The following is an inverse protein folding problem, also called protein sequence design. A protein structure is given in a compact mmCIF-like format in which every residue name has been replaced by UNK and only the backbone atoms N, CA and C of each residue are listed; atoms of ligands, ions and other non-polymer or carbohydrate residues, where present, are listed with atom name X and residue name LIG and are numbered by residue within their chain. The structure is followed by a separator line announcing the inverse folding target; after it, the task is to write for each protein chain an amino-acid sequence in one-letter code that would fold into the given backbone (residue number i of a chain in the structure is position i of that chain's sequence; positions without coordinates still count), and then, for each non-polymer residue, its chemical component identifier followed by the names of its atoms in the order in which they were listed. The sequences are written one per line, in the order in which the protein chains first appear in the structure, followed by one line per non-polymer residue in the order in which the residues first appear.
data_IF_298566565639
#
_entry.id   IF_298566565639
#
_cell.length_a   1.000
_cell.length_b   1.000
_cell.length_c   1.000
_cell.angle_alpha   90.00
_cell.angle_beta   90.00
_cell.angle_gamma   90.00
#
_symmetry.space_group_name_H-M   'P 1'
#
loop_
_entity.id
_entity.type
_entity.pdbx_description
1 polymer ?
#
# COMPACT_ATOMS: atom_id res chain seq x y z
N UNK A 1 20.69 -76.19 -26.19
CA UNK A 1 21.35 -75.35 -27.41
C UNK A 1 20.21 -74.78 -27.92
N UNK A 2 20.29 -73.38 -28.01
CA UNK A 2 19.61 -72.73 -28.88
C UNK A 2 20.25 -71.28 -29.19
N UNK A 3 20.79 -70.91 -29.99
CA UNK A 3 22.11 -69.78 -30.59
C UNK A 3 20.78 -68.43 -30.81
N UNK A 4 20.65 -67.45 -29.93
CA UNK A 4 20.40 -66.02 -30.37
C UNK A 4 21.34 -65.65 -31.19
N UNK A 5 20.85 -64.73 -32.53
CA UNK A 5 21.69 -64.44 -33.61
C UNK A 5 20.80 -62.92 -33.04
N UNK A 6 22.19 -61.98 -32.53
CA UNK A 6 21.94 -60.64 -32.36
C UNK A 6 22.43 -59.96 -33.77
N UNK A 7 21.31 -59.65 -34.24
CA UNK A 7 21.00 -58.85 -35.75
C UNK A 7 21.50 -57.39 -35.19
N UNK A 8 22.79 -56.50 -35.49
CA UNK A 8 23.09 -55.47 -35.32
C UNK A 8 22.80 -54.74 -36.45
N UNK A 9 21.95 -53.60 -36.57
CA UNK A 9 21.59 -52.31 -37.17
C UNK A 9 22.41 -51.64 -37.37
N UNK A 10 22.96 -51.33 -38.68
CA UNK A 10 23.80 -49.95 -38.85
C UNK A 10 23.19 -48.77 -38.39
N UNK A 11 23.96 -48.14 -37.94
CA UNK A 11 23.77 -46.74 -37.30
C UNK A 11 24.49 -45.75 -38.69
N UNK A 12 23.45 -45.43 -39.36
CA UNK A 12 23.67 -44.00 -40.11
C UNK A 12 24.26 -42.92 -39.26
N UNK A 13 25.49 -42.49 -39.34
CA UNK A 13 26.07 -41.38 -39.06
C UNK A 13 25.84 -40.41 -39.89
N UNK A 14 25.03 -39.77 -39.32
CA UNK A 14 24.05 -38.34 -39.89
C UNK A 14 25.54 -37.37 -39.99
N UNK A 15 26.43 -36.98 -40.84
CA UNK A 15 27.32 -36.33 -40.75
C UNK A 15 26.48 -34.89 -41.17
N UNK A 16 26.37 -33.82 -40.01
CA UNK A 16 25.96 -32.68 -40.31
C UNK A 16 26.85 -31.81 -40.90
N UNK A 17 26.76 -31.27 -42.45
CA UNK A 17 27.74 -30.11 -42.60
C UNK A 17 27.62 -29.34 -41.94
N UNK A 18 28.86 -28.28 -41.76
CA UNK A 18 28.68 -26.98 -40.92
C UNK A 18 28.23 -26.08 -41.96
N UNK A 19 26.99 -25.79 -41.45
CA UNK A 19 26.08 -24.32 -42.03
C UNK A 19 27.47 -23.29 -42.27
N UNK A 20 28.17 -23.00 -43.19
CA UNK A 20 29.04 -21.97 -43.27
C UNK A 20 27.82 -20.69 -43.58
N UNK A 21 27.85 -20.11 -42.20
CA UNK A 21 27.16 -18.47 -42.35
C UNK A 21 27.94 -17.59 -42.66
N UNK A 22 27.72 -16.92 -44.03
CA UNK A 22 28.19 -15.71 -44.79
C UNK A 22 28.62 -14.80 -43.87
N UNK A 23 30.24 -14.54 -43.54
CA UNK A 23 30.07 -13.12 -43.12
C UNK A 23 29.56 -11.95 -43.72
N UNK A 24 28.62 -11.60 -42.68
CA UNK A 24 27.83 -10.45 -42.36
C UNK A 24 28.51 -9.55 -43.56
N UNK A 25 28.38 -8.44 -44.63
CA UNK A 25 29.36 -7.70 -45.03
C UNK A 25 28.46 -5.66 -44.47
N UNK A 26 28.63 -6.06 -43.43
CA UNK A 26 28.19 -4.41 -43.32
C UNK A 26 28.31 -3.19 -44.57
N UNK A 27 27.39 -2.53 -44.97
CA UNK A 27 27.20 -2.02 -45.79
C UNK A 27 27.24 -0.42 -44.87
N UNK A 28 27.76 0.67 -46.01
CA UNK A 28 27.52 1.89 -45.14
C UNK A 28 25.65 2.52 -44.58
N UNK A 29 24.84 2.38 -45.42
CA UNK A 29 23.57 2.16 -45.53
C UNK A 29 23.33 1.53 -43.53
N UNK A 30 23.79 0.32 -43.25
CA UNK A 30 23.37 -0.54 -42.25
C UNK A 30 24.23 0.59 -40.86
N UNK A 31 25.11 0.68 -41.01
CA UNK A 31 26.18 1.91 -40.37
C UNK A 31 25.14 2.88 -39.93
N UNK A 32 24.87 3.91 -40.84
CA UNK A 32 23.67 5.18 -40.79
C UNK A 32 22.93 4.62 -40.43
N UNK A 33 21.83 3.76 -40.21
CA UNK A 33 20.70 2.85 -39.88
C UNK A 33 21.16 2.66 -38.49
N UNK A 34 21.87 2.26 -37.93
CA UNK A 34 22.57 1.92 -36.58
C UNK A 34 22.93 3.45 -35.80
N UNK A 35 23.73 4.22 -36.48
CA UNK A 35 23.65 5.82 -36.35
C UNK A 35 22.34 6.39 -35.71
N UNK A 36 21.41 6.13 -36.29
CA UNK A 36 20.16 6.95 -36.35
C UNK A 36 19.52 6.26 -35.72
N UNK A 37 19.52 4.88 -35.47
CA UNK A 37 18.85 4.19 -33.99
C UNK A 37 19.48 4.55 -32.79
N UNK A 38 20.29 4.34 -32.37
CA UNK A 38 21.32 5.11 -31.37
C UNK A 38 20.65 6.36 -31.25
N UNK A 39 20.46 7.61 -32.38
CA UNK A 39 20.77 9.39 -31.93
C UNK A 39 19.00 9.30 -31.65
N UNK A 40 18.40 8.33 -31.74
CA UNK A 40 16.39 8.34 -31.63
C UNK A 40 16.74 8.36 -30.03
N UNK A 41 17.34 6.59 -29.53
CA UNK A 41 17.43 6.36 -28.56
C UNK A 41 17.82 7.39 -27.57
N UNK A 42 19.11 7.67 -27.58
CA UNK A 42 19.57 8.60 -26.71
C UNK A 42 18.69 10.06 -26.71
N UNK A 43 18.30 10.45 -27.90
CA UNK A 43 17.15 11.68 -27.73
C UNK A 43 15.72 11.11 -26.58
N UNK A 44 15.47 10.02 -27.20
CA UNK A 44 14.25 9.56 -26.02
C UNK A 44 14.75 9.61 -24.84
N UNK A 45 15.85 9.06 -24.62
CA UNK A 45 16.09 8.61 -23.13
C UNK A 45 16.59 10.15 -22.42
N UNK A 46 16.87 11.52 -23.38
CA UNK A 46 17.21 12.56 -23.11
C UNK A 46 15.65 13.49 -22.20
N UNK A 47 14.93 13.44 -23.44
CA UNK A 47 13.36 13.62 -23.27
C UNK A 47 12.80 12.84 -22.44
N UNK A 48 12.88 12.03 -22.29
CA UNK A 48 12.15 11.10 -20.98
C UNK A 48 12.85 11.52 -19.79
N UNK A 49 14.07 11.67 -19.84
CA UNK A 49 15.16 12.18 -18.72
C UNK A 49 14.48 13.39 -17.97
N UNK A 50 14.32 14.61 -19.12
CA UNK A 50 14.51 16.27 -18.62
C UNK A 50 12.41 16.05 -18.68
N UNK A 51 11.81 15.25 -18.96
CA UNK A 51 10.39 15.57 -18.52
C UNK A 51 9.60 14.65 -17.09
N UNK A 52 10.88 13.84 -17.35
CA UNK A 52 10.56 12.91 -15.84
C UNK A 52 10.63 13.64 -14.57
N UNK A 53 9.22 13.37 -13.86
CA UNK A 53 8.94 13.90 -12.29
C UNK A 53 10.59 13.82 -11.52
N UNK A 54 11.06 12.73 -11.92
CA UNK A 54 12.56 12.25 -11.07
C UNK A 54 13.71 13.50 -11.52
N UNK A 55 13.79 14.17 -12.36
CA UNK A 55 14.64 14.64 -12.73
C UNK A 55 14.60 16.41 -11.62
N UNK A 56 13.18 16.09 -11.15
CA UNK A 56 13.04 17.56 -10.45
C UNK A 56 12.69 17.30 -9.00
N UNK A 57 13.28 15.83 -8.52
CA UNK A 57 13.60 15.72 -7.26
C UNK A 57 14.78 16.36 -6.47
N UNK A 58 14.29 16.86 -5.26
CA UNK A 58 15.14 16.77 -4.70
C UNK A 58 15.03 16.67 -2.99
N UNK A 59 16.06 16.78 -2.24
CA UNK A 59 16.70 16.13 -1.08
C UNK A 59 17.00 17.35 -0.44
N UNK A 60 16.36 18.14 0.67
CA UNK A 60 17.07 19.26 1.38
C UNK A 60 16.61 18.41 2.50
N UNK A 61 18.21 19.11 3.09
CA UNK A 61 18.37 19.07 4.38
C UNK A 61 18.77 19.84 5.41
N UNK A 62 18.11 20.52 6.41
CA UNK A 62 18.07 21.57 7.48
C UNK A 62 19.28 20.60 8.85
N UNK A 63 17.70 21.63 9.60
CA UNK A 63 18.72 21.33 11.57
C UNK A 63 18.65 20.07 11.61
N UNK A 64 19.15 19.73 12.76
CA UNK A 64 19.32 18.56 13.88
C UNK A 64 17.72 18.26 14.33
N UNK A 65 17.75 17.19 14.88
CA UNK A 65 16.67 16.53 15.54
C UNK A 65 17.45 17.15 16.95
N UNK A 66 16.00 18.19 17.51
CA UNK A 66 15.94 18.11 18.96
C UNK A 66 15.36 17.02 19.84
N UNK A 67 15.58 16.41 20.82
CA UNK A 67 15.08 15.37 21.17
C UNK A 67 14.47 16.07 22.92
N UNK A 68 13.61 15.76 22.77
CA UNK A 68 12.89 16.13 24.31
C UNK A 68 13.22 15.08 25.27
N UNK A 69 13.02 15.77 26.66
CA UNK A 69 13.71 14.87 27.56
C UNK A 69 12.08 13.50 27.69
N UNK A 70 12.63 12.51 27.77
CA UNK A 70 11.57 11.67 28.10
C UNK A 70 10.47 11.73 29.39
N UNK A 71 9.14 12.00 29.07
CA UNK A 71 8.20 11.82 29.36
C UNK A 71 7.83 10.58 30.80
N UNK A 72 8.46 10.91 31.96
CA UNK A 72 8.16 10.21 32.82
C UNK A 72 7.01 10.36 34.29
N UNK A 73 6.26 11.65 33.92
CA UNK A 73 4.99 11.33 34.44
C UNK A 73 4.02 11.64 34.16
N UNK A 74 2.50 11.29 34.29
CA UNK A 74 1.49 11.08 33.46
C UNK A 74 1.41 13.19 32.83
N UNK A 75 1.48 13.75 31.77
CA UNK A 75 0.90 15.20 32.24
C UNK A 75 -0.51 15.67 32.66
N UNK A 76 -0.27 17.10 33.36
CA UNK A 76 -1.49 17.35 33.86
C UNK A 76 -1.91 18.31 32.77
N UNK A 77 -1.54 18.55 31.46
CA UNK A 77 -1.62 19.50 30.98
C UNK A 77 -1.00 19.48 29.00
N UNK A 78 -1.51 19.82 28.06
CA UNK A 78 -1.04 19.74 26.74
C UNK A 78 -0.64 21.42 26.18
N UNK A 79 0.75 21.55 25.75
CA UNK A 79 0.76 22.72 25.01
C UNK A 79 1.24 22.61 23.78
N UNK A 80 0.64 23.83 22.76
CA UNK A 80 1.10 23.75 21.70
C UNK A 80 2.16 24.24 21.53
N UNK A 81 3.32 23.66 21.12
CA UNK A 81 4.77 24.15 20.58
C UNK A 81 5.09 24.51 19.20
N UNK A 82 4.17 24.04 18.38
CA UNK A 82 4.42 24.26 17.07
C UNK A 82 2.89 23.87 16.24
N UNK A 83 2.95 24.61 15.17
CA UNK A 83 1.78 23.80 13.76
C UNK A 83 2.77 24.02 12.20
N UNK A 84 2.28 22.82 12.03
CA UNK A 84 2.55 22.86 10.28
C UNK A 84 1.30 22.46 9.53
N UNK A 85 1.27 22.72 8.10
CA UNK A 85 0.25 22.39 7.62
C UNK A 85 0.36 20.49 6.68
N UNK A 86 -0.58 19.93 7.01
CA UNK A 86 -0.71 18.31 6.33
C UNK A 86 -1.35 18.00 5.66
N UNK A 87 -1.98 18.74 4.43
CA UNK A 87 -3.43 18.19 4.05
C UNK A 87 -3.48 17.03 3.72
N UNK A 88 -1.84 16.29 3.13
CA UNK A 88 -2.06 15.04 2.52
C UNK A 88 -2.34 13.94 3.80
N UNK A 89 -2.13 14.09 4.91
CA UNK A 89 -2.57 13.45 6.00
C UNK A 89 -3.96 13.81 6.11
N UNK A 90 -4.60 14.90 6.34
CA UNK A 90 -5.65 15.72 7.14
C UNK A 90 -7.29 14.55 6.67
N UNK A 91 -6.88 13.98 5.74
CA UNK A 91 -8.12 12.71 5.36
C UNK A 91 -8.34 11.51 6.05
N UNK A 92 -7.31 11.47 6.86
CA UNK A 92 -7.52 10.23 7.73
C UNK A 92 -7.94 10.01 8.90
N UNK A 93 -9.13 9.04 8.93
CA UNK A 93 -10.14 8.72 10.17
C UNK A 93 -9.39 8.78 11.72
N UNK A 94 -8.01 7.95 11.88
CA UNK A 94 -7.82 7.92 12.86
C UNK A 94 -6.45 7.76 12.92
N UNK A 95 -5.68 8.50 13.18
CA UNK A 95 -4.00 8.17 13.29
C UNK A 95 -3.24 9.42 14.31
N UNK A 96 -2.64 8.75 15.21
CA UNK A 96 -1.74 10.02 15.85
C UNK A 96 -0.44 10.34 15.19
N UNK A 97 0.36 11.45 15.49
CA UNK A 97 1.23 12.27 14.40
C UNK A 97 1.97 11.28 13.51
N UNK A 98 2.39 11.34 12.42
CA UNK A 98 2.95 10.40 11.77
C UNK A 98 4.73 11.02 12.05
N UNK A 99 5.39 9.66 13.10
CA UNK A 99 6.79 9.62 13.37
C UNK A 99 7.50 8.58 12.88
N UNK A 100 8.24 9.30 11.92
CA UNK A 100 9.67 8.26 11.33
C UNK A 100 10.93 8.32 12.20
N UNK A 101 10.94 7.47 13.54
CA UNK A 101 11.93 7.86 13.92
C UNK A 101 12.11 8.78 15.01
N UNK A 102 13.12 9.69 15.16
CA UNK A 102 13.37 10.88 15.87
C UNK A 102 12.18 12.03 15.41
N UNK A 103 11.72 12.18 14.11
CA UNK A 103 10.87 13.02 13.22
C UNK A 103 9.73 12.87 13.36
N UNK A 104 8.78 13.91 12.94
CA UNK A 104 7.68 14.03 13.11
C UNK A 104 7.02 14.28 11.10
N UNK A 105 6.71 13.66 10.42
CA UNK A 105 6.26 14.30 9.67
C UNK A 105 5.27 14.81 9.17
N UNK A 106 5.09 15.75 7.74
CA UNK A 106 4.08 16.36 7.15
C UNK A 106 4.16 16.66 5.79
N UNK A 107 2.76 16.49 5.39
CA UNK A 107 2.84 15.80 3.73
C UNK A 107 1.99 17.11 2.86
N UNK A 108 2.42 17.98 1.88
CA UNK A 108 2.12 19.01 1.06
C UNK A 108 1.65 17.96 -0.16
N UNK A 109 0.81 18.67 -1.26
CA UNK A 109 0.77 18.48 -2.73
C UNK A 109 2.16 17.88 -3.12
N UNK A 110 2.98 18.54 -3.22
CA UNK A 110 4.16 18.40 -3.81
C UNK A 110 6.02 17.88 -2.60
N UNK A 111 5.10 17.81 -1.29
CA UNK A 111 6.97 17.56 -1.08
C UNK A 111 6.35 16.67 0.68
N UNK A 112 7.04 16.17 1.43
CA UNK A 112 7.36 15.46 2.73
C UNK A 112 8.27 16.14 3.23
N UNK A 113 8.17 16.32 4.59
CA UNK A 113 9.12 17.20 5.45
C UNK A 113 8.91 16.45 6.46
N UNK A 114 9.96 15.94 7.08
CA UNK A 114 10.94 15.86 8.64
C UNK A 114 10.84 16.75 9.26
N UNK A 115 10.21 16.86 10.67
CA UNK A 115 10.29 17.99 11.45
C UNK A 115 10.82 17.65 12.81
N UNK A 116 11.62 18.39 13.37
CA UNK A 116 11.80 18.47 15.06
C UNK A 116 11.04 18.03 15.65
N UNK A 117 10.15 17.34 16.74
CA UNK A 117 9.46 17.65 17.38
C UNK A 117 9.32 18.34 18.57
N UNK A 118 10.06 18.91 18.63
CA UNK A 118 10.33 19.50 19.69
C UNK A 118 10.11 21.55 19.42
N UNK A 119 10.79 21.88 18.22
CA UNK A 119 10.82 22.63 17.60
C UNK A 119 9.72 23.02 16.15
N UNK A 120 9.14 22.24 15.64
CA UNK A 120 9.09 22.16 14.58
C UNK A 120 9.43 22.51 13.27
N UNK A 121 11.04 22.27 13.30
CA UNK A 121 11.70 22.90 12.77
C UNK A 121 11.96 21.67 11.40
N UNK A 122 12.86 22.15 10.25
CA UNK A 122 12.92 21.19 9.18
C UNK A 122 13.97 20.28 9.51
N UNK A 123 14.07 19.02 9.66
CA UNK A 123 15.04 18.45 9.41
C UNK A 123 15.70 17.50 8.07
N UNK A 124 15.03 17.54 7.46
CA UNK A 124 14.67 17.34 5.95
C UNK A 124 13.32 17.53 4.98
N UNK A 125 13.77 17.93 3.75
CA UNK A 125 12.47 18.33 3.49
C UNK A 125 12.74 17.36 1.65
N UNK A 126 11.99 16.23 1.17
CA UNK A 126 11.67 15.59 -0.27
C UNK A 126 10.55 16.53 -0.98
N UNK A 127 10.76 16.81 -2.18
CA UNK A 127 9.93 17.83 -3.11
C UNK A 127 10.13 16.93 -4.19
N UNK A 128 8.90 16.79 -4.64
CA UNK A 128 8.77 16.63 -6.82
C UNK A 128 8.26 17.35 -7.19
N UNK A 129 8.56 17.26 -8.51
CA UNK A 129 7.40 18.13 -9.30
C UNK A 129 5.75 17.57 -10.07
N UNK A 130 5.76 16.41 -8.80
CA UNK A 130 4.45 15.60 -9.34
C UNK A 130 3.96 15.82 -7.97
N UNK A 131 2.13 15.52 -7.90
CA UNK A 131 1.70 15.88 -6.65
C UNK A 131 2.16 14.55 -5.66
N UNK A 132 1.99 14.48 -4.21
CA UNK A 132 1.72 13.83 -3.12
C UNK A 132 0.59 13.42 -3.05
N UNK A 133 -0.11 11.49 -3.72
CA UNK A 133 -0.79 11.17 -3.14
C UNK A 133 -1.10 10.34 -1.76
N UNK A 134 -0.42 10.31 -0.91
CA UNK A 134 -0.47 9.35 0.36
C UNK A 134 0.84 9.80 0.96
N UNK A 135 1.19 10.01 2.83
CA UNK A 135 2.18 9.38 3.01
C UNK A 135 1.98 8.86 4.38
N UNK A 136 2.36 7.93 4.58
CA UNK A 136 2.99 7.01 6.24
C UNK A 136 3.78 7.19 6.65
N UNK A 137 3.73 6.56 7.92
CA UNK A 137 5.35 6.66 9.31
C UNK A 137 5.62 4.92 9.23
N UNK A 138 6.65 4.29 8.51
CA UNK A 138 6.38 3.16 8.88
C UNK A 138 7.99 2.46 8.81
N UNK A 139 8.35 1.94 9.46
CA UNK A 139 10.10 1.14 9.04
C UNK A 139 10.80 1.88 9.35
N UNK A 140 10.79 3.23 10.46
CA UNK A 140 11.22 4.06 11.04
C UNK A 140 11.60 5.23 9.26
N UNK A 141 11.13 5.30 8.49
CA UNK A 141 11.05 6.37 7.69
C UNK A 141 9.66 6.66 7.24
N UNK A 142 9.23 7.24 6.01
CA UNK A 142 8.38 7.70 5.41
C UNK A 142 8.20 7.58 4.21
N UNK A 143 7.29 6.36 3.94
CA UNK A 143 6.74 5.67 2.67
C UNK A 143 5.42 6.77 1.80
N UNK A 144 5.97 6.77 0.96
CA UNK A 144 5.51 8.42 -0.03
C UNK A 144 4.59 7.88 -1.39
N UNK A 145 3.65 8.19 -1.62
CA UNK A 145 2.99 7.45 -2.66
C UNK A 145 2.96 8.76 -3.29
N UNK A 146 3.21 8.67 -4.93
CA UNK A 146 3.33 9.58 -5.65
C UNK A 146 2.42 9.69 -7.41
N UNK A 147 1.84 11.04 -7.67
CA UNK A 147 1.19 10.59 -8.65
C UNK A 147 2.24 10.35 -9.61
N UNK A 148 1.74 9.33 -10.37
CA UNK A 148 2.86 9.19 -11.99
C UNK A 148 1.67 8.58 -13.13
N UNK A 149 1.90 8.88 -14.26
CA UNK A 149 1.55 8.36 -15.62
C UNK A 149 0.96 7.11 -15.25
N UNK A 150 -0.21 6.87 -14.55
CA UNK A 150 -1.08 5.92 -14.62
C UNK A 150 -1.57 5.78 -13.11
N UNK A 151 -1.48 7.14 -12.14
CA UNK A 151 -2.20 7.23 -11.24
C UNK A 151 -1.53 7.28 -9.87
N UNK A 152 -1.74 7.09 -8.72
CA UNK A 152 -1.34 6.97 -7.38
C UNK A 152 -0.38 5.79 -7.11
N UNK A 153 0.72 5.38 -8.14
CA UNK A 153 1.38 4.30 -8.13
C UNK A 153 2.92 4.36 -7.75
N UNK A 154 3.48 5.32 -7.64
CA UNK A 154 4.87 5.48 -7.24
C UNK A 154 5.30 5.65 -5.91
N UNK A 155 5.67 4.76 -5.16
CA UNK A 155 5.75 4.60 -3.93
C UNK A 155 7.84 4.66 -3.76
N UNK A 156 7.87 5.24 -2.26
CA UNK A 156 9.25 5.27 -2.30
C UNK A 156 8.96 5.35 -0.35
N UNK A 157 10.00 4.94 0.13
CA UNK A 157 10.62 4.65 1.68
C UNK A 157 11.65 5.83 1.15
N UNK A 158 11.63 7.09 2.09
CA UNK A 158 12.79 7.47 2.74
C UNK A 158 12.94 7.10 3.93
N UNK A 159 14.38 7.43 4.14
CA UNK A 159 14.50 6.98 6.13
C UNK A 159 14.33 7.99 6.89
N UNK A 160 13.92 7.97 7.99
CA UNK A 160 13.77 9.30 9.28
C UNK A 160 14.99 9.67 9.19
N UNK A 161 16.16 9.03 9.49
CA UNK A 161 17.73 9.30 9.99
C UNK A 161 18.44 10.37 8.96
N UNK A 162 17.76 10.82 8.56
CA UNK A 162 18.40 12.00 7.50
C UNK A 162 18.10 11.92 5.74
N UNK A 163 16.80 11.13 5.82
CA UNK A 163 16.32 11.76 4.23
C UNK A 163 17.26 10.68 3.49
N UNK A 164 17.83 9.41 3.99
CA UNK A 164 18.39 8.68 2.99
C UNK A 164 17.19 7.57 2.12
N UNK A 165 17.51 7.44 1.30
CA UNK A 165 16.51 6.65 -0.29
C UNK A 165 16.60 5.28 0.53
N UNK A 166 15.47 4.76 0.56
CA UNK A 166 15.16 3.23 0.54
C UNK A 166 14.55 2.33 -0.49
N UNK A 167 14.08 1.70 -0.34
CA UNK A 167 13.48 0.76 -1.60
C UNK A 167 12.28 1.59 -2.14
N UNK A 168 12.17 1.58 -3.75
CA UNK A 168 11.09 2.21 -4.43
C UNK A 168 10.50 1.29 -5.19
N UNK A 169 9.37 1.42 -5.73
CA UNK A 169 8.02 0.50 -6.15
C UNK A 169 7.65 1.81 -7.46
N UNK A 170 6.91 0.93 -8.47
CA UNK A 170 6.28 1.73 -9.82
C UNK A 170 5.22 1.15 -9.83
N UNK A 171 4.31 1.08 -9.66
CA UNK A 171 2.71 0.47 -10.39
C UNK A 171 2.06 1.45 -11.06
N UNK A 172 0.84 0.25 -11.44
CA UNK A 172 -0.20 1.23 -11.85
C UNK A 172 -1.49 0.80 -10.69
N UNK A 173 -2.22 2.19 -10.63
CA UNK A 173 -2.53 2.46 -9.69
C UNK A 173 -3.87 3.40 -9.90
N UNK A 174 -4.57 2.81 -10.63
CA UNK A 174 -5.59 3.72 -10.75
C UNK A 174 -6.82 4.54 -9.54
N UNK A 175 -6.70 6.11 -9.83
CA UNK A 175 -7.58 7.07 -8.78
C UNK A 175 -6.44 7.21 -7.71
N UNK A 176 -7.28 8.00 -6.25
CA UNK A 176 -6.65 8.33 -5.26
C UNK A 176 -6.17 6.93 -4.72
N UNK A 177 -5.27 7.46 -3.59
CA UNK A 177 -4.52 6.20 -3.36
C UNK A 177 -4.81 6.43 -1.23
N UNK A 178 -5.18 5.69 -0.43
CA UNK A 178 -4.91 5.79 1.00
C UNK A 178 -3.63 4.29 1.46
N UNK A 179 -2.97 5.14 2.47
CA UNK A 179 -1.86 4.01 2.94
C UNK A 179 -2.07 3.67 4.35
N UNK A 180 -2.19 2.70 5.00
CA UNK A 180 -2.43 2.67 6.33
C UNK A 180 -1.06 1.35 6.85
N UNK A 181 -0.69 1.61 7.93
CA UNK A 181 0.47 0.80 8.36
C UNK A 181 -0.10 -0.24 9.27
N UNK A 182 -0.02 -1.48 9.50
CA UNK A 182 -0.24 -2.77 10.05
C UNK A 182 0.40 -3.09 11.15
N UNK A 183 1.80 -2.57 11.11
CA UNK A 183 3.20 -3.41 11.84
C UNK A 183 4.47 -3.52 10.62
N UNK A 184 4.08 -4.52 10.25
CA UNK A 184 5.42 -5.40 9.20
C UNK A 184 4.79 -4.95 8.35
N UNK A 185 3.73 -4.13 7.47
CA UNK A 185 3.15 -4.76 6.31
C UNK A 185 2.71 -2.53 6.04
N UNK A 186 2.57 -2.48 5.08
CA UNK A 186 1.81 -1.43 4.91
C UNK A 186 0.55 -1.89 3.92
N UNK A 187 -0.41 -1.34 3.84
CA UNK A 187 -1.94 -1.73 2.94
C UNK A 187 -1.80 -0.12 2.56
N UNK A 188 -1.94 -0.27 0.93
CA UNK A 188 -2.81 0.43 0.15
C UNK A 188 -3.80 0.28 -0.68
N UNK A 189 -4.67 1.18 -0.30
CA UNK A 189 -6.30 1.18 -0.87
C UNK A 189 -6.52 2.48 -1.96
N UNK A 190 -7.40 1.59 -3.23
CA UNK A 190 -7.88 2.89 -3.47
C UNK A 190 -9.21 2.14 -3.90
N UNK A 191 -9.81 3.22 -5.12
CA UNK A 191 -11.66 2.90 -5.49
C UNK A 191 -11.91 1.00 -5.62
N UNK A 192 -10.71 0.50 -6.26
CA UNK A 192 -11.55 -0.60 -6.51
C UNK A 192 -9.77 -2.28 -6.31
N UNK A 193 -9.29 -1.35 -5.81
CA UNK A 193 -7.76 -2.41 -5.25
C UNK A 193 -7.35 -1.78 -3.89
N UNK A 194 -6.93 -3.46 -3.61
CA UNK A 194 -6.01 -2.95 -1.82
C UNK A 194 -4.91 -3.89 -2.52
N UNK A 195 -3.83 -3.32 -2.10
CA UNK A 195 -2.01 -3.78 -1.96
C UNK A 195 -1.86 -4.19 -0.64
N UNK A 196 -0.69 -5.20 -0.30
CA UNK A 196 0.01 -5.19 1.23
C UNK A 196 1.32 -5.15 0.69
N UNK A 197 1.80 -4.24 0.99
CA UNK A 197 3.68 -4.19 0.87
C UNK A 197 4.27 -4.60 2.37
N UNK A 198 5.15 -4.96 1.84
CA UNK A 198 5.81 -5.26 2.94
C UNK A 198 7.51 -4.45 3.30
N UNK A 199 8.16 -4.20 3.74
CA UNK A 199 9.57 -3.25 4.22
C UNK A 199 9.86 -2.88 2.83
N UNK A 200 10.45 -3.88 1.89
CA UNK A 200 11.03 -3.87 0.61
C UNK A 200 10.39 -3.23 -0.45
N UNK A 201 9.07 -2.84 -0.11
CA UNK A 201 7.99 -2.30 -1.22
C UNK A 201 7.31 -3.75 -1.82
N UNK A 202 7.93 -5.00 -2.11
CA UNK A 202 6.94 -5.59 -2.64
C UNK A 202 5.87 -6.02 -2.15
N UNK A 203 4.96 -6.38 -3.33
CA UNK A 203 3.70 -6.61 -2.76
C UNK A 203 3.68 -8.23 -2.16
N UNK A 204 2.97 -8.43 -0.94
CA UNK A 204 2.67 -9.40 -0.11
C UNK A 204 1.18 -9.90 -0.91
N UNK A 205 0.13 -9.00 -1.38
CA UNK A 205 -1.16 -9.73 -1.40
C UNK A 205 -2.01 -8.31 -2.32
N UNK A 206 -2.91 -8.96 -3.33
CA UNK A 206 -3.62 -7.97 -4.60
C UNK A 206 -4.85 -8.25 -3.82
N UNK A 207 -5.81 -7.55 -3.19
CA UNK A 207 -7.54 -7.59 -3.15
C UNK A 207 -7.81 -7.06 -4.92
N UNK A 208 -8.67 -7.44 -5.37
CA UNK A 208 -9.42 -6.86 -6.69
C UNK A 208 -8.91 -7.31 -8.34
N UNK A 209 -9.47 -5.95 -8.99
CA UNK A 209 -8.95 -6.32 -10.58
C UNK A 209 -6.83 -6.11 -10.85
N UNK A 210 -6.17 -6.97 -11.26
CA UNK A 210 -4.91 -6.49 -11.51
C UNK A 210 -5.04 -5.93 -12.98
N UNK A 211 -4.58 -5.28 -13.70
CA UNK A 211 -4.40 -4.02 -14.83
C UNK A 211 -3.49 -5.20 -15.31
N UNK A 212 -2.04 -5.76 -15.16
CA UNK A 212 -1.49 -6.69 -15.25
C UNK A 212 -1.32 -7.60 -14.59
N UNK A 213 -2.40 -8.78 -15.15
CA UNK A 213 -2.15 -10.03 -14.53
C UNK A 213 -0.85 -10.54 -15.27
N UNK A 214 -0.73 -11.10 -14.03
CA UNK A 214 0.94 -11.87 -13.75
C UNK A 214 0.78 -13.14 -14.63
N UNK A 215 -0.18 -14.09 -14.16
CA UNK A 215 -0.20 -15.70 -15.07
C UNK A 215 -1.96 -15.21 -16.06
N UNK A 216 -1.60 -16.18 -16.95
CA UNK A 216 -2.29 -16.23 -18.03
C UNK A 216 -3.75 -16.66 -17.53
N UNK A 217 -3.85 -17.22 -16.46
CA UNK A 217 -5.03 -18.14 -16.10
C UNK A 217 -5.26 -17.44 -14.27
N UNK A 218 -4.79 -16.47 -13.93
CA UNK A 218 -5.00 -15.36 -13.18
C UNK A 218 -6.84 -15.66 -12.78
N UNK A 219 -7.34 -15.85 -11.96
CA UNK A 219 -8.90 -15.51 -11.78
C UNK A 219 -9.09 -14.20 -11.94
N UNK A 220 -9.91 -13.58 -12.27
CA UNK A 220 -10.49 -12.20 -12.36
C UNK A 220 -11.35 -11.91 -11.43
N UNK A 221 -11.19 -11.09 -10.10
CA UNK A 221 -11.69 -10.98 -8.93
C UNK A 221 -12.98 -9.83 -9.44
N UNK A 222 -13.79 -10.11 -8.87
CA UNK A 222 -14.90 -9.44 -9.12
C UNK A 222 -14.70 -7.85 -8.55
N UNK A 223 -15.15 -7.08 -9.60
CA UNK A 223 -14.91 -5.72 -8.93
C UNK A 223 -15.72 -5.21 -8.17
N UNK A 224 -15.18 -5.12 -7.01
CA UNK A 224 -16.15 -4.09 -6.32
C UNK A 224 -15.62 -2.64 -5.69
N UNK A 225 -16.62 -1.61 -5.02
CA UNK A 225 -15.99 -0.56 -4.83
C UNK A 225 -14.92 -0.59 -3.12
N UNK A 226 -13.79 -0.37 -2.78
CA UNK A 226 -13.17 -1.00 -1.92
C UNK A 226 -13.83 0.70 -0.59
N UNK A 227 -14.75 0.68 0.35
CA UNK A 227 -14.63 1.87 0.79
C UNK A 227 -13.86 2.01 1.99
N UNK A 228 -13.34 1.17 2.94
CA UNK A 228 -12.80 1.25 3.92
C UNK A 228 -11.42 0.23 3.99
N UNK A 229 -10.02 0.32 4.54
CA UNK A 229 -9.45 -0.91 4.58
C UNK A 229 -8.48 -0.54 5.74
N UNK A 230 -8.20 -1.74 6.22
CA UNK A 230 -6.77 -1.89 7.58
C UNK A 230 -6.71 -3.24 7.47
N UNK A 231 -5.21 -2.84 8.27
CA UNK A 231 -4.54 -3.95 8.35
C UNK A 231 -3.94 -4.33 9.57
N UNK A 232 -3.53 -5.39 10.50
CA UNK A 232 -2.18 -5.97 11.36
C UNK A 232 -1.09 -6.91 10.54
N UNK A 233 -0.16 -7.55 11.20
CA UNK A 233 0.79 -8.29 10.72
C UNK A 233 -0.01 -9.34 9.85
N UNK A 234 -0.73 -9.96 10.38
CA UNK A 234 -1.29 -11.50 9.50
C UNK A 234 -2.82 -11.25 8.66
N UNK A 235 -3.31 -10.25 9.52
CA UNK A 235 -4.80 -10.03 8.66
C UNK A 235 -5.04 -8.68 7.84
N UNK A 236 -5.19 -8.78 6.95
CA UNK A 236 -6.37 -7.20 6.23
C UNK A 236 -7.98 -7.64 6.22
N UNK A 237 -8.28 -6.77 6.49
CA UNK A 237 -9.99 -6.44 6.43
C UNK A 237 -10.37 -5.16 5.58
N UNK A 238 -11.16 -5.42 4.73
CA UNK A 238 -11.95 -4.93 3.88
C UNK A 238 -13.25 -4.62 4.16
N UNK A 239 -13.68 -3.16 3.88
CA UNK A 239 -15.07 -2.87 3.84
C UNK A 239 -15.72 -2.42 2.61
N UNK A 240 -15.94 -3.60 1.59
CA UNK A 240 -16.69 -3.02 0.01
C UNK A 240 -17.82 -3.30 -0.42
N UNK A 241 -18.43 -2.39 -0.88
CA UNK A 241 -19.70 -2.55 -2.06
C UNK A 241 -19.31 -3.11 -3.25
N UNK A 242 -20.31 -4.35 -2.93
CA UNK A 242 -20.17 -5.49 -4.52
C UNK A 242 -21.28 -5.50 -4.94
N UNK A 243 -20.99 -5.67 -6.34
CA UNK A 243 -22.11 -5.87 -7.02
C UNK A 243 -23.18 -7.17 -6.68
N UNK A 244 -24.69 -7.01 -6.85
CA UNK A 244 -25.23 -8.32 -6.20
C UNK A 244 -24.81 -8.33 -4.56
N UNK A 245 -24.26 -7.35 -3.94
CA UNK A 245 -24.52 -7.35 -2.41
C UNK A 245 -25.94 -6.32 -2.11
N UNK A 246 -26.61 -6.51 -0.92
CA UNK A 246 -27.58 -5.58 -0.46
C UNK A 246 -27.11 -5.06 0.87
N UNK A 247 -25.95 -4.93 1.18
CA UNK A 247 -25.34 -4.24 2.13
C UNK A 247 -23.83 -4.34 1.97
N UNK A 248 -22.91 -3.32 2.48
CA UNK A 248 -21.95 -3.14 2.51
C UNK A 248 -21.18 -4.58 2.96
N UNK A 249 -20.16 -5.75 2.56
CA UNK A 249 -19.52 -6.68 2.71
C UNK A 249 -18.27 -6.86 3.28
N UNK A 250 -18.06 -6.26 4.79
CA UNK A 250 -16.78 -6.78 5.26
C UNK A 250 -16.01 -7.94 5.26
N UNK A 251 -14.39 -8.25 4.50
CA UNK A 251 -14.07 -9.69 4.52
C UNK A 251 -12.51 -9.47 5.34
N UNK A 252 -12.39 -11.02 5.63
CA UNK A 252 -10.95 -11.00 6.54
C UNK A 252 -10.05 -11.67 5.06
N UNK A 253 -8.67 -11.20 5.30
CA UNK A 253 -7.92 -11.97 3.84
C UNK A 253 -6.69 -12.12 4.54
N UNK A 254 -5.38 -12.93 4.83
CA UNK A 254 -4.54 -13.54 4.98
C UNK A 254 -4.05 -11.95 4.63
N UNK A 255 -2.87 -11.57 5.61
CA UNK A 255 -2.20 -10.18 5.10
C UNK A 255 -0.87 -11.13 3.73
N UNK A 256 -0.40 -12.03 4.40
CA UNK A 256 0.28 -13.04 3.53
C UNK A 256 0.06 -13.93 3.04
N UNK A 257 -0.56 -14.37 1.83
CA UNK A 257 -1.43 -14.97 1.37
C UNK A 257 -0.05 -16.17 0.36
N UNK A 258 -0.20 -17.53 0.23
CA UNK A 258 0.80 -18.28 -0.47
C UNK A 258 1.46 -18.02 -1.83
N UNK A 259 0.19 -17.30 -2.93
CA UNK A 259 0.59 -16.12 -4.27
C UNK A 259 -0.14 -14.71 -3.61
N UNK A 260 0.65 -14.13 -4.28
CA UNK A 260 0.25 -12.22 -4.26
C UNK A 260 -0.84 -12.29 -4.71
N UNK A 261 -1.40 -12.66 -6.10
CA UNK A 261 -2.30 -12.41 -6.70
C UNK A 261 -3.34 -12.90 -6.47
N UNK A 262 -3.54 -13.88 -5.65
CA UNK A 262 -4.81 -15.22 -5.08
C UNK A 262 -4.85 -14.50 -3.48
N UNK A 263 -5.73 -13.57 -3.19
CA UNK A 263 -6.25 -13.73 -1.85
C UNK A 263 -6.51 -14.85 -0.69
N UNK A 264 -6.11 -15.21 -0.03
CA UNK A 264 -6.91 -15.85 0.81
C UNK A 264 -7.69 -15.56 1.38
N UNK A 265 -8.96 -16.06 1.86
CA UNK A 265 -10.64 -15.57 2.37
C UNK A 265 -10.06 -16.22 3.67
N UNK A 266 -10.36 -15.35 5.20
CA UNK A 266 -10.60 -15.95 6.37
C UNK A 266 -11.92 -15.88 6.62
N UNK A 267 -12.83 -14.70 6.55
CA UNK A 267 -14.13 -15.29 6.55
C UNK A 267 -14.58 -13.55 5.73
N UNK A 268 -16.36 -13.68 5.78
CA UNK A 268 -16.78 -12.61 4.99
C UNK A 268 -18.22 -12.64 5.43
N UNK A 269 -18.77 -11.42 5.64
CA UNK A 269 -20.07 -10.58 6.08
C UNK A 269 -20.73 -9.89 5.57
N UNK A 270 -22.14 -9.86 5.51
CA UNK A 270 -22.73 -8.70 4.95
C UNK A 270 -22.89 -7.74 6.15
N UNK A 271 -22.82 -6.26 6.56
CA UNK A 271 -23.33 -5.52 7.49
C UNK A 271 -24.47 -5.35 7.62
N UNK A 272 -25.48 -4.95 6.68
CA UNK A 272 -26.74 -4.98 7.00
C UNK A 272 -26.64 -3.39 7.22
N UNK A 273 -25.32 -2.66 6.56
CA UNK A 273 -25.31 -0.66 6.65
C UNK A 273 -24.60 -0.85 4.73
N UNK A 274 -25.27 0.59 4.70
CA UNK A 274 -24.48 1.05 3.39
C UNK A 274 -23.50 2.25 3.54
N UNK A 275 -23.13 2.28 4.73
CA UNK A 275 -21.78 3.49 5.32
C UNK A 275 -20.65 2.82 6.35
N UNK A 276 -20.30 2.79 6.46
CA UNK A 276 -19.14 2.40 7.80
C UNK A 276 -18.01 2.93 7.59
N UNK A 277 -17.35 2.28 8.36
CA UNK A 277 -15.71 2.56 8.59
C UNK A 277 -15.28 1.37 9.11
N UNK A 278 -13.37 0.66 8.79
CA UNK A 278 -12.76 -0.29 9.43
C UNK A 278 -11.81 0.59 10.48
N UNK A 279 -12.36 0.49 12.06
CA UNK A 279 -11.66 1.46 12.93
C UNK A 279 -10.04 0.48 13.28
N UNK A 280 -10.25 -0.90 13.83
CA UNK A 280 -9.26 -1.76 13.37
C UNK A 280 -9.54 -3.54 13.25
N UNK A 281 -8.30 -4.05 13.02
CA UNK A 281 -8.36 -5.49 12.58
C UNK A 281 -7.32 -5.99 13.88
N UNK A 282 -7.58 -7.13 13.74
CA UNK A 282 -6.36 -8.04 14.86
C UNK A 282 -6.48 -9.87 14.21
N UNK A 283 -5.45 -10.82 14.62
CA UNK A 283 -5.34 -11.53 13.77
C UNK A 283 -6.77 -12.53 14.17
N UNK A 284 -7.52 -11.93 14.71
CA UNK A 284 -9.01 -13.09 14.96
C UNK A 284 -9.91 -12.20 14.96
N UNK A 285 -10.20 -10.72 14.62
CA UNK A 285 -10.95 -9.94 15.09
C UNK A 285 -11.27 -8.23 14.34
N UNK A 286 -12.32 -7.80 14.09
CA UNK A 286 -12.20 -6.47 13.24
C UNK A 286 -13.39 -5.76 14.65
N UNK A 287 -12.70 -4.37 14.12
CA UNK A 287 -14.08 -3.59 15.35
C UNK A 287 -14.56 -2.54 13.68
N UNK A 288 -15.69 -2.57 13.36
CA UNK A 288 -16.37 -1.63 12.34
C UNK A 288 -17.53 -0.52 12.91
N UNK A 289 -17.07 0.48 12.44
CA UNK A 289 -18.25 1.62 12.72
C UNK A 289 -19.05 1.48 11.83
N UNK A 290 -20.69 1.36 11.81
CA UNK A 290 -21.40 1.07 11.07
C UNK A 290 -23.00 2.09 11.27
N UNK A 291 -23.34 3.11 10.64
CA UNK A 291 -24.16 4.44 10.51
C UNK A 291 -25.49 3.86 10.38
N UNK A 292 -25.71 2.73 9.58
CA UNK A 292 -27.10 1.88 9.45
C UNK A 292 -27.62 0.85 10.00
N UNK A 293 -28.82 0.58 10.56
CA UNK A 293 -29.79 1.19 10.78
C UNK A 293 -29.97 1.90 11.84
N UNK A 294 -28.95 1.92 12.76
CA UNK A 294 -28.50 2.44 13.84
C UNK A 294 -27.11 2.81 13.65
N UNK A 295 -26.35 3.92 14.31
CA UNK A 295 -25.11 4.27 14.54
C UNK A 295 -24.83 2.79 15.75
N UNK A 296 -23.70 2.07 15.18
CA UNK A 296 -23.35 1.36 15.94
C UNK A 296 -21.36 1.05 15.82
N UNK A 297 -21.00 0.42 16.86
CA UNK A 297 -19.66 -0.37 17.07
C UNK A 297 -20.08 -1.77 16.66
N UNK A 298 -19.36 -2.17 15.85
CA UNK A 298 -19.21 -4.31 15.64
C UNK A 298 -18.06 -4.68 15.90
N UNK A 299 -18.13 -5.66 16.59
CA UNK A 299 -16.56 -6.57 16.96
C UNK A 299 -17.40 -7.98 16.03
N UNK A 300 -16.10 -7.89 14.83
CA UNK A 300 -16.44 -9.72 13.89
C UNK A 300 -15.41 -10.45 14.52
N UNK A 301 -15.62 -11.63 15.00
CA UNK A 301 -14.88 -12.47 15.09
C UNK A 301 -14.63 -13.36 13.72
N UNK A 302 -13.16 -14.02 13.35
CA UNK A 302 -12.88 -15.15 12.77
C UNK A 302 -12.25 -16.21 13.36
N UNK A 303 -12.48 -17.33 13.32
CA UNK A 303 -11.26 -18.42 13.54
C UNK A 303 -11.11 -18.99 12.79
N UNK A 304 -9.40 -18.70 12.61
CA UNK A 304 -8.49 -19.29 10.95
C UNK A 304 -8.50 -20.60 11.13
N UNK A 305 -9.38 -21.75 12.08
CA UNK A 305 -9.60 -23.45 12.49
C UNK A 305 -10.98 -23.49 11.66
N UNK A 306 -11.33 -23.36 11.57
CA UNK A 306 -12.48 -23.45 10.43
C UNK A 306 -12.51 -23.39 9.24
N UNK A 307 -13.57 -24.34 8.42
CA UNK A 307 -13.46 -24.24 6.97
C UNK A 307 -14.33 -23.07 6.82
N UNK A 308 -13.94 -22.64 4.98
CA UNK A 308 -14.76 -21.34 5.10
C UNK A 308 -16.65 -21.60 4.91
N UNK A 309 -16.98 -22.96 5.16
CA UNK A 309 -18.19 -22.83 5.64
C UNK A 309 -18.54 -22.45 7.01
N UNK A 310 -17.81 -22.56 7.77
CA UNK A 310 -18.10 -22.79 9.15
C UNK A 310 -17.76 -21.47 9.89
N UNK A 311 -16.89 -20.27 9.07
CA UNK A 311 -16.83 -19.01 8.66
C UNK A 311 -17.78 -18.29 8.83
N UNK A 312 -19.26 -18.72 8.66
CA UNK A 312 -20.33 -18.01 8.86
C UNK A 312 -20.96 -17.88 10.51
N UNK A 313 -20.12 -18.58 11.58
CA UNK A 313 -20.18 -18.25 12.67
C UNK A 313 -19.18 -16.97 13.35
N UNK A 314 -19.59 -15.99 12.78
CA UNK A 314 -19.05 -14.52 12.94
C UNK A 314 -19.65 -14.10 14.43
N UNK A 315 -19.31 -14.28 15.53
CA UNK A 315 -20.29 -13.37 16.73
C UNK A 315 -19.53 -12.02 16.49
N UNK A 316 -20.90 -11.62 16.28
CA UNK A 316 -21.38 -10.48 16.25
C UNK A 316 -21.39 -9.60 17.98
N UNK A 317 -20.75 -8.77 18.31
CA UNK A 317 -21.04 -8.00 19.30
C UNK A 317 -21.35 -6.59 19.57
N UNK A 318 -22.61 -6.02 19.52
CA UNK A 318 -23.11 -4.16 19.09
C UNK A 318 -22.80 -3.61 20.13
N UNK A 319 -22.12 -2.99 19.76
CA UNK A 319 -22.29 -1.71 21.39
C UNK A 319 -23.25 -0.43 20.65
N UNK A 320 -24.04 -0.06 21.10
CA UNK A 320 -24.95 0.96 20.69
C UNK A 320 -24.45 2.37 20.90
N UNK A 321 -24.82 2.72 20.46
CA UNK A 321 -23.50 4.81 20.57
C UNK A 321 -24.52 5.41 21.05
N UNK A 322 -24.85 6.28 22.35
CA UNK A 322 -25.45 7.39 22.11
C UNK A 322 -25.95 8.04 21.06
N UNK A 323 -26.53 8.96 21.64
CA UNK A 323 -26.98 10.04 20.39
C UNK A 323 -25.99 11.09 20.75
N UNK A 324 -25.20 11.37 21.52
CA UNK A 324 -23.87 12.47 21.41
C UNK A 324 -22.65 11.73 20.72
N UNK A 325 -22.62 10.64 21.10
CA UNK A 325 -21.69 9.73 20.12
C UNK A 325 -21.95 9.82 19.11
N UNK A 326 -22.80 8.94 18.34
CA UNK A 326 -23.38 9.74 17.46
C UNK A 326 -22.77 10.59 16.54
N UNK A 327 -23.23 11.78 17.53
CA UNK A 327 -22.90 13.38 16.29
C UNK A 327 -21.95 13.54 16.31
N UNK A 328 -20.77 12.88 17.22
CA UNK A 328 -19.33 13.13 17.02
C UNK A 328 -18.85 11.75 16.14
N UNK A 329 -19.25 10.97 15.86
CA UNK A 329 -18.59 10.09 15.04
C UNK A 329 -18.82 10.60 13.88
N UNK A 330 -20.39 10.75 13.39
CA UNK A 330 -20.84 11.32 11.82
C UNK A 330 -19.79 12.64 11.39
N UNK A 331 -19.32 13.34 12.16
CA UNK A 331 -18.54 14.87 11.73
C UNK A 331 -17.24 13.84 10.87
N UNK A 332 -17.04 14.42 9.40
CA UNK A 332 -15.77 14.04 8.98
C UNK A 332 -14.93 14.96 9.51
N UNK A 333 -13.77 14.55 10.40
CA UNK A 333 -12.09 15.36 10.51
C UNK A 333 -12.39 15.67 12.17
N UNK A 334 -13.25 14.55 13.10
CA UNK A 334 -13.05 14.32 14.40
C UNK A 334 -12.08 13.28 14.37
N UNK A 335 -10.82 13.71 15.20
CA UNK A 335 -9.42 12.72 15.08
C UNK A 335 -10.22 11.62 16.64
N UNK A 336 -9.79 10.32 16.04
CA UNK A 336 -10.36 9.71 17.03
C UNK A 336 -8.48 8.90 17.16
N UNK A 337 -8.18 9.19 18.15
CA UNK A 337 -6.80 8.68 18.77
C UNK A 337 -6.86 7.66 19.25
N UNK A 338 -6.03 6.62 18.85
CA UNK A 338 -5.93 5.20 19.47
C UNK A 338 -4.27 5.24 20.29
N UNK A 339 -4.77 4.42 21.49
CA UNK A 339 -4.17 4.38 22.60
C UNK A 339 -4.27 2.53 22.30
N UNK A 340 -3.42 1.81 22.74
CA UNK A 340 -2.87 0.56 22.78
C UNK A 340 -4.35 -0.15 23.63
N UNK A 341 -4.94 0.41 24.42
CA UNK A 341 -5.86 0.21 25.64
C UNK A 341 -7.31 1.41 25.25
N UNK A 342 -6.99 2.27 24.40
CA UNK A 342 -8.92 3.05 24.21
C UNK A 342 -8.67 3.74 23.52
N UNK A 343 -9.91 4.35 22.49
CA UNK A 343 -10.22 5.25 21.66
C UNK A 343 -10.60 6.37 22.24
N UNK A 344 -9.73 7.54 22.01
CA UNK A 344 -9.79 9.29 22.39
C UNK A 344 -10.28 9.70 21.22
N UNK A 345 -11.27 10.49 21.25
CA UNK A 345 -11.92 11.50 20.46
C UNK A 345 -12.37 12.62 20.65
N UNK A 346 -11.73 13.99 20.05
CA UNK A 346 -11.53 15.00 20.41
C UNK A 346 -13.15 15.90 19.49
N UNK A 347 -13.58 16.59 20.75
CA UNK A 347 -14.75 17.04 20.67
C UNK A 347 -14.31 18.31 20.00
N UNK A 348 -13.37 19.34 19.75
CA UNK A 348 -13.35 20.53 19.50
C UNK A 348 -12.34 20.96 20.06
#
# INVERSE_FOLDING_TARGET
MAAQHASASPRLRRQSRPVRVAAERYTVRDVVAVALIIVAVVVLAAVTWVTGGRSHAVLARGGQVQSGAPITREPTGLVVVWRAPSPVTATRLVRGPLTAGPVVLTGTFEAVTARSPMTGEMVWEYRRGIPLCALEAAWGGAVTVWDFPGGCGDVMLIKGDGGRYGPSRSGFAAGPRRIVTGGQHILSYGPHQVESWRADLVRTMLVGPSETPLEPDQAQQPVCDVVDATENDDTVGVLRRCPGDASLRFTFFNAVPKEDVTPELEGSWLTGAHHGAVLEVTDSRALLYLAEPTPRFVVLRHSRRESADEAARTTVRVLEMTRAEHGRAALPGIPIVRTDKSLFWNDG
#
